data_IF_594558444914
#
_entry.id   IF_594558444914
#
_cell.length_a   1.000
_cell.length_b   1.000
_cell.length_c   1.000
_cell.angle_alpha   90.00
_cell.angle_beta   90.00
_cell.angle_gamma   90.00
#
_symmetry.space_group_name_H-M   'P 1'
#
loop_
_entity.id
_entity.type
_entity.pdbx_description
1 polymer ?
#
# COMPACT_ATOMS: atom_id res chain seq x y z
N UNK A 1 -7.64 5.29 2.54
CA UNK A 1 -8.02 5.87 1.17
C UNK A 1 -6.13 6.66 0.86
N UNK A 2 -5.34 7.20 2.03
CA UNK A 2 -4.58 7.77 2.03
C UNK A 2 -3.04 7.12 2.20
N UNK A 3 -3.44 6.21 1.58
CA UNK A 3 -2.25 5.10 1.66
C UNK A 3 -1.83 4.99 0.40
N UNK A 4 0.36 5.10 0.38
CA UNK A 4 0.71 5.03 -0.84
C UNK A 4 0.67 3.66 -1.34
N UNK A 5 0.88 2.11 -0.39
CA UNK A 5 0.68 1.28 -0.96
C UNK A 5 -0.38 0.70 -1.18
N UNK A 6 -0.62 0.05 -2.45
CA UNK A 6 -1.79 -0.76 -2.98
C UNK A 6 -1.26 -2.07 -2.69
N UNK A 7 -2.62 -2.94 -1.70
CA UNK A 7 -2.40 -4.07 -1.10
C UNK A 7 -3.66 -4.74 -2.11
N UNK A 8 -3.16 -5.88 -3.10
CA UNK A 8 -3.93 -6.61 -3.90
C UNK A 8 -4.72 -7.91 -3.20
N UNK A 9 -6.11 -8.35 -3.13
CA UNK A 9 -6.37 -9.18 -2.24
C UNK A 9 -7.66 -10.23 -3.17
N UNK A 10 -7.65 -10.95 -3.06
CA UNK A 10 -8.91 -12.14 -3.57
C UNK A 10 -10.12 -11.64 -2.79
N UNK A 11 -11.38 -12.05 -3.49
CA UNK A 11 -12.67 -11.53 -3.20
C UNK A 11 -12.90 -12.21 -1.73
N UNK A 12 -12.46 -13.13 -1.88
CA UNK A 12 -12.83 -14.16 -0.18
C UNK A 12 -11.76 -14.10 0.67
N UNK A 13 -10.74 -12.35 0.24
CA UNK A 13 -9.19 -13.00 1.33
C UNK A 13 -8.35 -13.99 1.65
N UNK A 14 -8.31 -15.44 0.74
CA UNK A 14 -7.42 -16.23 0.75
C UNK A 14 -6.24 -15.71 0.48
N UNK A 15 -6.07 -14.78 -0.43
CA UNK A 15 -4.78 -13.99 -1.21
C UNK A 15 -5.12 -12.67 -0.50
N UNK A 16 -3.62 -12.21 -0.06
CA UNK A 16 -3.15 -10.52 -0.41
C UNK A 16 -1.78 -10.42 -0.57
N UNK A 17 -1.09 -9.73 -1.24
CA UNK A 17 -0.04 -9.13 -1.44
C UNK A 17 -0.02 -7.36 -1.72
N UNK A 18 1.38 -6.97 -1.82
CA UNK A 18 1.42 -5.65 -2.11
C UNK A 18 1.57 -5.67 -3.89
N UNK A 19 0.89 -4.66 -4.52
CA UNK A 19 0.57 -4.82 -5.50
C UNK A 19 2.15 -4.93 -6.59
N UNK A 20 3.23 -4.79 -5.89
CA UNK A 20 4.56 -5.15 -6.66
C UNK A 20 5.21 -6.87 -6.52
N UNK A 21 3.98 -7.56 -5.45
CA UNK A 21 4.03 -9.16 -5.70
C UNK A 21 2.97 -9.48 -6.04
N UNK A 22 2.04 -8.66 -6.17
CA UNK A 22 0.46 -9.23 -6.73
C UNK A 22 0.62 -10.34 -7.59
N UNK A 23 0.40 -11.76 -8.10
CA UNK A 23 0.17 -12.56 -9.04
C UNK A 23 -1.09 -12.37 -9.76
N UNK A 24 -1.14 -12.81 -11.56
CA UNK A 24 -1.90 -12.92 -11.91
C UNK A 24 -1.87 -14.09 -12.72
N UNK A 25 -3.17 -14.31 -12.86
CA UNK A 25 -3.22 -15.72 -13.72
C UNK A 25 -3.18 -15.14 -14.84
N UNK A 26 -2.32 -16.18 -16.20
CA UNK A 26 -2.51 -16.33 -17.48
C UNK A 26 -4.00 -15.83 -17.73
N UNK A 27 -4.22 -15.13 -19.25
CA UNK A 27 -4.98 -14.77 -19.69
C UNK A 27 -5.68 -15.82 -20.94
N UNK A 28 -6.44 -15.67 -21.72
CA UNK A 28 -6.92 -16.96 -22.45
C UNK A 28 -6.71 -16.39 -23.72
N UNK A 29 -6.21 -16.85 -24.75
CA UNK A 29 -5.81 -16.93 -25.47
C UNK A 29 -7.10 -15.92 -26.28
N UNK A 30 -6.50 -14.84 -27.30
CA UNK A 30 -8.03 -14.01 -27.77
C UNK A 30 -8.07 -15.06 -28.69
N UNK A 31 -9.77 -15.43 -29.44
CA UNK A 31 -9.42 -15.84 -30.38
C UNK A 31 -9.73 -14.27 -31.89
N UNK A 32 -9.53 -14.85 -32.94
CA UNK A 32 -9.95 -14.48 -34.11
C UNK A 32 -10.75 -14.70 -35.52
N UNK A 33 -11.75 -13.75 -35.72
CA UNK A 33 -12.73 -14.72 -36.65
C UNK A 33 -12.33 -14.74 -37.93
N UNK A 34 -10.90 -13.94 -38.16
CA UNK A 34 -10.46 -13.14 -39.67
C UNK A 34 -9.21 -13.53 -39.73
N UNK A 35 -8.89 -13.89 -41.02
CA UNK A 35 -7.27 -14.38 -41.54
C UNK A 35 -6.17 -12.61 -40.77
N UNK A 36 -5.67 -12.66 -39.96
CA UNK A 36 -4.58 -11.25 -39.43
C UNK A 36 -4.17 -11.09 -40.71
N UNK A 37 -4.24 -9.88 -41.52
CA UNK A 37 -3.14 -9.32 -42.81
C UNK A 37 -1.71 -9.46 -41.92
N UNK A 38 -0.58 -9.55 -42.99
CA UNK A 38 1.18 -9.26 -43.07
C UNK A 38 0.90 -8.16 -42.23
N UNK A 39 1.85 -8.06 -41.45
CA UNK A 39 2.67 -6.70 -40.84
C UNK A 39 2.69 -5.59 -41.83
N UNK A 40 2.33 -4.31 -41.36
CA UNK A 40 2.30 -3.51 -42.23
C UNK A 40 3.05 -2.01 -41.47
N UNK A 41 4.11 -1.33 -41.81
CA UNK A 41 4.68 -0.10 -41.23
C UNK A 41 3.61 0.62 -41.58
N UNK A 42 3.39 1.61 -40.40
CA UNK A 42 2.69 2.97 -40.67
C UNK A 42 3.68 3.86 -39.76
N UNK A 43 4.02 4.97 -40.80
CA UNK A 43 4.93 6.71 -40.40
C UNK A 43 3.73 7.09 -39.13
N UNK A 44 4.49 7.43 -38.14
CA UNK A 44 3.85 7.88 -37.05
C UNK A 44 4.76 8.80 -36.38
N UNK A 45 5.14 9.84 -37.13
CA UNK A 45 6.10 11.06 -36.78
C UNK A 45 5.54 11.94 -35.62
N UNK A 46 6.49 11.80 -34.69
CA UNK A 46 6.33 12.58 -33.46
C UNK A 46 5.21 12.05 -32.58
N UNK A 47 5.08 10.87 -32.47
CA UNK A 47 3.91 9.88 -31.66
C UNK A 47 4.62 8.93 -31.06
N UNK A 48 5.45 9.60 -29.59
CA UNK A 48 6.39 9.03 -29.08
C UNK A 48 5.76 7.99 -27.39
N UNK A 49 4.34 8.44 -27.14
CA UNK A 49 3.76 7.59 -26.26
C UNK A 49 2.68 6.86 -26.51
N UNK A 50 2.24 5.53 -25.58
CA UNK A 50 1.33 5.25 -25.81
C UNK A 50 -0.34 5.76 -26.38
N UNK A 51 -0.55 7.05 -25.66
CA UNK A 51 -1.58 7.88 -25.89
C UNK A 51 -1.60 8.41 -26.85
N UNK A 52 -0.63 9.22 -27.56
CA UNK A 52 -0.47 9.47 -28.58
C UNK A 52 -0.41 8.55 -30.25
N UNK A 53 0.00 7.71 -30.20
CA UNK A 53 -0.10 6.53 -31.10
C UNK A 53 -1.50 6.49 -31.09
N UNK A 54 -2.21 5.91 -29.81
CA UNK A 54 -2.81 5.33 -29.91
C UNK A 54 -4.06 6.45 -30.55
N UNK A 55 -3.91 7.72 -30.64
CA UNK A 55 -4.39 9.34 -30.89
C UNK A 55 -4.31 9.21 -32.69
N UNK A 56 -3.26 8.70 -33.04
CA UNK A 56 -2.71 8.73 -34.76
C UNK A 56 -2.81 7.69 -35.14
N UNK A 57 -3.18 6.65 -34.74
CA UNK A 57 -3.53 5.49 -35.47
C UNK A 57 -4.92 4.76 -35.10
N UNK A 58 -5.60 5.78 -34.24
CA UNK A 58 -7.33 5.39 -33.99
C UNK A 58 -7.56 4.52 -33.23
N UNK A 59 -6.70 3.75 -32.41
CA UNK A 59 -6.53 2.30 -31.42
C UNK A 59 -6.77 2.59 -30.09
N UNK A 60 -6.59 1.75 -29.43
CA UNK A 60 -6.50 2.06 -27.92
C UNK A 60 -5.51 1.29 -26.78
N UNK A 61 -5.01 1.59 -26.10
CA UNK A 61 -3.93 0.70 -25.25
C UNK A 61 -3.55 -0.54 -25.14
N UNK A 62 -4.64 -1.07 -24.85
CA UNK A 62 -5.01 -2.41 -25.14
C UNK A 62 -4.77 -3.01 -25.77
N UNK A 63 -4.44 -2.15 -27.48
CA UNK A 63 -4.35 -2.95 -28.79
C UNK A 63 -2.64 -2.78 -28.76
N UNK A 64 -2.10 -2.09 -28.26
CA UNK A 64 -0.73 -1.71 -28.61
C UNK A 64 -0.05 -2.73 -27.31
N UNK A 65 1.52 -3.52 -27.87
CA UNK A 65 2.43 -3.90 -27.56
C UNK A 65 3.68 -2.76 -26.95
N UNK A 66 3.38 -2.66 -25.94
CA UNK A 66 4.34 -1.67 -25.32
C UNK A 66 6.23 -2.57 -24.89
N UNK A 67 6.91 -2.14 -25.59
CA UNK A 67 8.58 -2.73 -25.50
C UNK A 67 9.49 -1.57 -24.83
N UNK A 68 9.96 -2.73 -23.39
CA UNK A 68 10.89 -2.06 -22.57
C UNK A 68 12.27 -2.45 -23.20
N UNK A 69 13.21 -1.47 -23.25
CA UNK A 69 14.53 -2.21 -23.12
C UNK A 69 15.48 -1.92 -22.51
N UNK A 70 16.32 -3.10 -21.03
CA UNK A 70 16.70 -2.66 -20.14
C UNK A 70 17.91 -3.36 -20.03
N UNK A 71 18.35 -3.02 -18.67
CA UNK A 71 19.65 -3.00 -18.49
C UNK A 71 19.79 -4.16 -17.83
N UNK A 72 20.21 -5.26 -17.44
CA UNK A 72 20.72 -6.01 -16.39
C UNK A 72 21.88 -6.97 -15.77
N UNK A 73 22.14 -5.54 -15.19
CA UNK A 73 23.78 -5.74 -14.98
C UNK A 73 24.44 -5.57 -16.36
N UNK A 74 25.19 -5.92 -17.31
CA UNK A 74 26.24 -5.91 -18.67
C UNK A 74 24.84 -6.51 -19.66
N UNK A 75 23.94 -7.46 -19.46
CA UNK A 75 23.07 -7.57 -20.46
C UNK A 75 21.78 -6.41 -20.98
N UNK A 76 21.71 -7.00 -22.16
CA UNK A 76 20.43 -6.23 -22.52
C UNK A 76 19.39 -7.16 -22.57
N UNK A 77 18.47 -7.03 -21.83
CA UNK A 77 16.78 -7.01 -21.72
C UNK A 77 15.92 -6.83 -22.57
N UNK A 78 14.55 -7.25 -22.34
CA UNK A 78 13.45 -6.65 -23.74
C UNK A 78 12.37 -7.08 -22.26
N UNK A 79 11.44 -6.03 -21.69
CA UNK A 79 10.36 -6.53 -21.51
C UNK A 79 9.15 -6.16 -22.62
N UNK A 80 7.99 -7.35 -23.01
CA UNK A 80 6.99 -6.54 -23.78
C UNK A 80 5.38 -7.15 -22.60
N UNK A 81 5.30 -5.36 -22.40
CA UNK A 81 3.69 -5.69 -21.61
C UNK A 81 2.61 -5.21 -22.63
N UNK A 82 1.49 -5.05 -22.53
CA UNK A 82 0.36 -4.65 -23.05
C UNK A 82 0.02 -3.23 -22.71
N UNK A 83 -0.25 -2.37 -23.84
CA UNK A 83 0.20 -0.80 -23.65
C UNK A 83 -0.90 -0.35 -22.79
N UNK A 84 -2.04 -0.92 -22.25
CA UNK A 84 -2.84 -0.33 -21.08
C UNK A 84 -2.21 -0.87 -19.23
N UNK A 85 -1.32 -1.81 -19.51
CA UNK A 85 -0.20 -1.94 -18.72
C UNK A 85 0.93 -1.77 -18.13
N UNK A 86 0.71 -1.56 -16.83
CA UNK A 86 2.44 -1.09 -16.42
C UNK A 86 3.24 -2.18 -16.10
N UNK A 87 4.70 -2.07 -16.17
CA UNK A 87 5.72 -3.33 -16.25
C UNK A 87 5.85 -3.22 -14.56
N UNK A 88 5.69 -3.87 -14.09
CA UNK A 88 6.53 -4.66 -12.75
C UNK A 88 7.87 -4.91 -12.69
N UNK A 89 8.99 -3.66 -12.23
CA UNK A 89 10.57 -4.46 -11.92
C UNK A 89 10.62 -5.26 -10.94
N UNK A 90 9.98 -5.58 -9.93
CA UNK A 90 10.11 -6.57 -9.09
C UNK A 90 9.45 -7.69 -9.49
N UNK A 91 9.28 -8.50 -10.43
CA UNK A 91 8.64 -9.44 -10.99
C UNK A 91 9.38 -9.41 -12.25
N UNK A 92 9.56 -8.84 -12.95
CA UNK A 92 10.71 -8.57 -13.75
C UNK A 92 12.30 -9.27 -13.50
N UNK A 93 12.75 -8.44 -12.30
CA UNK A 93 13.41 -9.07 -11.70
C UNK A 93 13.48 -10.47 -11.07
N UNK A 94 12.45 -10.80 -10.62
CA UNK A 94 12.83 -12.17 -10.22
C UNK A 94 12.42 -13.15 -11.20
N UNK A 95 11.40 -12.81 -12.87
CA UNK A 95 11.94 -13.67 -14.16
C UNK A 95 13.52 -13.76 -14.42
N UNK A 96 14.12 -12.90 -13.95
CA UNK A 96 15.68 -12.88 -14.42
C UNK A 96 16.48 -13.51 -13.14
N UNK A 97 15.57 -13.84 -12.13
CA UNK A 97 16.69 -14.41 -11.24
C UNK A 97 17.14 -13.57 -10.09
N UNK A 98 16.57 -12.56 -9.98
CA UNK A 98 17.05 -11.34 -8.85
C UNK A 98 18.48 -10.56 -9.01
N UNK A 99 19.05 -10.64 -10.94
CA UNK A 99 19.49 -9.62 -11.35
C UNK A 99 18.83 -8.14 -10.73
N UNK A 100 19.88 -7.10 -10.69
CA UNK A 100 19.26 -5.86 -10.46
C UNK A 100 19.22 -5.26 -11.99
N UNK A 101 17.93 -4.47 -12.47
CA UNK A 101 17.56 -4.31 -13.85
C UNK A 101 17.54 -2.67 -13.47
N UNK A 102 17.58 -1.69 -14.36
CA UNK A 102 17.01 -0.15 -14.72
C UNK A 102 16.84 -0.12 -16.29
N UNK A 103 16.66 0.91 -16.35
CA UNK A 103 16.12 1.44 -17.72
C UNK A 103 17.22 1.60 -18.93
N UNK A 104 17.29 1.09 -19.78
CA UNK A 104 18.21 1.28 -20.90
C UNK A 104 18.13 2.60 -21.09
N UNK A 105 19.84 3.27 -21.35
CA UNK A 105 19.35 4.73 -21.74
C UNK A 105 19.29 5.04 -23.49
N UNK A 106 19.40 5.89 -23.77
CA UNK A 106 18.77 6.46 -25.42
C UNK A 106 20.36 5.24 -26.12
N UNK A 107 20.86 5.89 -25.98
CA UNK A 107 21.80 5.04 -26.88
C UNK A 107 22.35 3.63 -26.57
N UNK A 108 21.84 2.69 -26.01
CA UNK A 108 21.87 1.51 -25.58
C UNK A 108 20.13 1.21 -26.65
N UNK A 109 19.55 2.26 -25.99
CA UNK A 109 17.53 1.71 -27.12
C UNK A 109 17.85 2.12 -28.52
N UNK A 110 18.88 2.90 -29.09
CA UNK A 110 19.01 3.10 -29.84
C UNK A 110 20.24 2.05 -30.93
N UNK A 111 20.91 1.69 -30.18
CA UNK A 111 21.50 0.11 -30.69
C UNK A 111 21.23 -0.97 -30.70
N UNK A 112 19.89 -1.24 -29.61
CA UNK A 112 19.30 -2.36 -29.98
C UNK A 112 18.38 -2.21 -30.62
N UNK A 113 17.88 -1.23 -30.98
CA UNK A 113 16.35 -1.20 -31.61
C UNK A 113 16.38 -0.92 -33.24
N UNK A 114 17.51 0.26 -33.34
CA UNK A 114 17.51 0.85 -34.47
C UNK A 114 17.08 1.98 -34.58
N UNK A 115 16.11 2.03 -33.08
CA UNK A 115 15.04 3.51 -33.16
C UNK A 115 15.33 4.43 -32.10
N UNK A 116 14.79 5.64 -32.38
CA UNK A 116 14.89 6.30 -30.74
C UNK A 116 13.50 5.60 -29.89
N UNK A 117 13.70 6.50 -28.70
CA UNK A 117 12.62 6.56 -27.34
C UNK A 117 11.08 6.48 -28.19
N UNK A 118 10.59 5.26 -28.02
CA UNK A 118 9.07 5.16 -28.34
C UNK A 118 8.95 4.16 -29.72
N UNK A 119 10.09 4.03 -30.58
CA UNK A 119 9.70 3.39 -31.78
C UNK A 119 10.24 1.79 -31.95
N UNK A 120 10.68 1.67 -30.41
CA UNK A 120 11.33 0.15 -29.78
C UNK A 120 9.64 -1.35 -30.33
N UNK A 121 10.06 -1.83 -30.94
CA UNK A 121 9.27 -3.57 -31.08
C UNK A 121 9.70 -4.51 -30.64
N UNK A 122 8.63 -5.32 -30.11
CA UNK A 122 9.40 -7.00 -30.28
C UNK A 122 9.87 -7.63 -31.41
N UNK A 123 9.32 -7.21 -32.48
CA UNK A 123 9.58 -8.00 -33.97
C UNK A 123 11.67 -7.83 -34.29
N UNK A 124 11.60 -8.99 -34.13
CA UNK A 124 13.43 -9.25 -34.36
C UNK A 124 14.56 -9.18 -33.13
N UNK A 125 13.79 -8.56 -32.16
CA UNK A 125 14.47 -7.89 -31.01
C UNK A 125 15.25 -9.19 -30.05
N UNK A 126 14.53 -10.92 -30.53
CA UNK A 126 14.95 -11.77 -29.88
C UNK A 126 16.64 -12.69 -29.95
N UNK A 127 16.90 -11.78 -31.10
CA UNK A 127 18.29 -12.36 -31.80
C UNK A 127 18.84 -11.38 -31.19
N UNK A 128 19.03 -9.68 -30.61
CA UNK A 128 19.40 -9.09 -30.32
C UNK A 128 20.32 -8.68 -28.73
N UNK A 129 19.00 -10.02 -28.05
CA UNK A 129 19.23 -9.62 -26.49
C UNK A 129 19.64 -10.82 -25.76
N UNK A 130 19.92 -10.48 -24.40
CA UNK A 130 20.06 -11.81 -23.76
C UNK A 130 19.23 -12.10 -23.50
N UNK A 131 18.10 -11.78 -23.15
CA UNK A 131 16.62 -12.20 -23.10
C UNK A 131 15.39 -11.53 -23.44
N UNK A 132 14.72 -11.99 -23.42
CA UNK A 132 13.28 -11.51 -24.19
C UNK A 132 12.12 -11.73 -23.10
N UNK A 133 11.29 -11.29 -22.33
CA UNK A 133 10.48 -11.70 -21.34
C UNK A 133 8.72 -11.16 -21.90
N UNK A 134 7.94 -11.62 -21.79
CA UNK A 134 6.97 -11.38 -22.54
C UNK A 134 5.20 -11.65 -21.57
N UNK A 135 4.75 -10.30 -21.49
CA UNK A 135 3.72 -10.34 -20.08
C UNK A 135 2.70 -11.17 -21.02
N UNK A 136 2.14 -12.52 -20.01
CA UNK A 136 0.83 -13.51 -20.24
C UNK A 136 -0.33 -12.74 -20.87
N UNK A 137 -0.55 -11.41 -20.53
CA UNK A 137 -1.45 -10.57 -21.53
C UNK A 137 -0.87 -10.35 -22.95
N UNK A 138 -0.07 -10.32 -23.54
CA UNK A 138 0.94 -10.12 -24.41
C UNK A 138 0.95 -11.59 -25.47
N UNK A 139 0.94 -12.23 -24.60
CA UNK A 139 0.65 -13.45 -24.87
C UNK A 139 -0.62 -13.91 -25.85
N UNK A 140 -1.21 -14.05 -24.76
CA UNK A 140 -3.01 -13.88 -24.96
C UNK A 140 -3.29 -12.74 -26.30
N UNK A 141 -2.83 -12.15 -26.76
CA UNK A 141 -3.46 -11.40 -27.91
C UNK A 141 -3.49 -11.83 -29.24
N UNK A 142 -4.19 -11.71 -30.00
CA UNK A 142 -4.40 -12.10 -31.41
C UNK A 142 -3.66 -11.37 -32.41
N UNK A 143 -3.71 -10.43 -32.28
CA UNK A 143 -2.85 -9.12 -32.79
C UNK A 143 -3.09 -7.69 -32.37
N UNK A 144 -1.68 -7.47 -32.28
CA UNK A 144 -1.82 -5.62 -31.89
C UNK A 144 -0.75 -5.29 -32.79
N UNK A 145 -0.42 -3.69 -32.07
CA UNK A 145 0.16 -2.55 -32.57
C UNK A 145 1.59 -2.25 -31.64
N UNK A 146 3.16 -2.47 -32.64
CA UNK A 146 4.47 -1.99 -31.63
C UNK A 146 4.98 -1.12 -32.37
N UNK A 147 5.97 -0.43 -31.71
CA UNK A 147 7.05 0.18 -32.52
C UNK A 147 7.62 -0.13 -33.76
N UNK A 148 8.25 -0.23 -34.72
CA UNK A 148 8.75 -0.69 -35.76
C UNK A 148 10.17 -1.13 -35.71
N UNK A 149 10.76 -1.10 -34.92
CA UNK A 149 12.43 -0.71 -34.17
C UNK A 149 13.11 0.53 -35.30
N UNK A 150 12.09 1.74 -36.15
CA UNK A 150 12.61 2.33 -36.97
C UNK A 150 12.39 3.63 -36.13
N UNK A 151 13.03 4.87 -36.48
CA UNK A 151 12.55 6.25 -35.87
C UNK A 151 11.03 6.87 -36.66
N UNK A 152 10.09 7.00 -36.42
CA UNK A 152 9.08 7.65 -36.52
C UNK A 152 8.10 6.58 -37.20
N UNK A 153 7.77 5.48 -36.97
CA UNK A 153 7.35 3.97 -37.60
C UNK A 153 6.49 3.40 -36.40
N UNK A 154 5.30 2.83 -36.35
CA UNK A 154 4.39 1.89 -35.96
C UNK A 154 4.43 1.06 -36.89
N UNK A 155 4.30 -0.38 -36.48
CA UNK A 155 3.79 -1.73 -37.30
C UNK A 155 2.51 -2.26 -36.62
N UNK A 156 1.60 -1.99 -37.80
CA UNK A 156 0.29 -2.64 -37.37
C UNK A 156 0.68 -4.11 -37.64
N UNK A 157 -0.56 -4.80 -37.54
CA UNK A 157 -1.17 -6.32 -37.49
C UNK A 157 -0.18 -6.96 -36.87
N UNK A 158 0.33 -6.82 -35.62
CA UNK A 158 1.88 -7.85 -35.30
C UNK A 158 1.00 -8.91 -34.42
N UNK A 159 1.11 -10.04 -34.73
CA UNK A 159 0.82 -11.07 -34.11
C UNK A 159 1.98 -12.12 -33.38
N UNK A 160 1.58 -12.06 -31.87
CA UNK A 160 2.70 -12.67 -30.86
C UNK A 160 2.78 -14.30 -31.57
N UNK A 161 4.16 -15.20 -31.46
CA UNK A 161 3.83 -16.58 -32.04
C UNK A 161 4.47 -16.59 -33.57
N UNK A 162 3.60 -15.48 -34.50
CA UNK A 162 3.84 -15.56 -35.73
C UNK A 162 5.00 -14.34 -36.06
N UNK A 163 4.65 -13.26 -35.60
CA UNK A 163 6.05 -12.21 -36.42
C UNK A 163 6.85 -11.99 -34.98
N UNK A 164 6.67 -12.24 -33.73
CA UNK A 164 8.04 -12.82 -32.66
C UNK A 164 7.84 -13.65 -32.12
N UNK A 165 8.64 -14.61 -31.43
CA UNK A 165 8.54 -15.58 -30.77
C UNK A 165 8.12 -15.96 -29.42
N UNK A 166 7.07 -16.85 -29.11
CA UNK A 166 6.65 -16.51 -27.58
C UNK A 166 7.32 -18.43 -26.78
N UNK A 167 8.13 -18.85 -27.37
CA UNK A 167 8.98 -19.64 -27.02
C UNK A 167 10.60 -20.10 -27.69
N UNK A 168 11.31 -20.56 -26.75
CA UNK A 168 12.74 -20.33 -27.30
C UNK A 168 13.90 -20.34 -26.08
N UNK A 169 15.53 -20.37 -26.36
CA UNK A 169 16.06 -20.60 -25.23
C UNK A 169 16.54 -19.33 -24.59
N UNK A 170 16.42 -17.67 -25.44
CA UNK A 170 16.27 -16.78 -24.09
C UNK A 170 14.70 -16.26 -24.22
N UNK A 171 13.56 -17.09 -24.67
CA UNK A 171 12.51 -16.15 -24.60
C UNK A 171 11.85 -16.68 -23.52
N UNK A 172 11.13 -16.05 -22.80
CA UNK A 172 10.44 -16.53 -21.23
C UNK A 172 9.15 -15.58 -21.57
N UNK A 173 7.80 -16.36 -21.50
CA UNK A 173 6.27 -15.30 -21.08
C UNK A 173 6.18 -15.93 -19.36
N UNK A 174 5.99 -14.81 -19.12
CA UNK A 174 5.87 -15.13 -17.23
C UNK A 174 5.07 -13.67 -17.41
N UNK A 175 4.20 -13.66 -15.58
CA UNK A 175 3.69 -12.33 -15.00
C UNK A 175 5.15 -11.56 -14.61
N UNK A 176 4.50 -10.43 -15.53
CA UNK A 176 6.05 -9.51 -15.42
C UNK A 176 5.03 -7.65 -15.27
N UNK A 177 3.75 -8.04 -14.55
CA UNK A 177 2.85 -6.55 -14.84
C UNK A 177 2.19 -6.47 -13.63
N UNK A 178 1.37 -5.22 -13.52
CA UNK A 178 1.25 -5.06 -12.30
C UNK A 178 -0.36 -5.42 -12.55
N UNK A 179 -1.39 -6.18 -11.28
CA UNK A 179 -2.38 -6.55 -11.53
C UNK A 179 -3.59 -5.08 -12.05
N UNK A 180 -4.19 -5.72 -12.91
CA UNK A 180 -5.39 -4.49 -12.72
C UNK A 180 -6.62 -4.98 -12.57
N UNK A 181 -7.69 -4.26 -12.52
CA UNK A 181 -9.26 -4.85 -12.16
C UNK A 181 -9.66 -5.62 -13.26
N UNK A 182 -10.23 -6.53 -12.96
CA UNK A 182 -10.78 -7.54 -13.61
C UNK A 182 -9.94 -8.94 -13.61
N UNK A 183 -8.44 -8.70 -13.30
CA UNK A 183 -7.66 -9.83 -13.41
C UNK A 183 -8.28 -11.23 -12.29
N UNK A 184 -7.60 -12.22 -12.18
CA UNK A 184 -7.79 -12.69 -11.48
C UNK A 184 -6.96 -13.84 -10.86
N UNK A 185 -6.60 -14.78 -9.72
CA UNK A 185 -5.41 -15.02 -8.99
C UNK A 185 -6.16 -16.72 -8.51
N UNK A 186 -5.74 -17.35 -9.14
CA UNK A 186 -6.17 -18.58 -9.23
C UNK A 186 -8.07 -19.05 -8.97
N UNK A 187 -8.34 -18.20 -10.25
CA UNK A 187 -9.74 -18.12 -10.54
C UNK A 187 -10.56 -17.02 -10.02
N UNK A 188 -10.22 -16.29 -8.88
CA UNK A 188 -10.91 -15.54 -7.97
C UNK A 188 -10.33 -14.27 -8.28
N UNK A 189 -11.26 -13.34 -8.14
CA UNK A 189 -11.22 -12.03 -8.50
C UNK A 189 -10.10 -10.95 -7.46
N UNK A 190 -9.15 -10.26 -8.16
CA UNK A 190 -8.64 -9.48 -7.43
C UNK A 190 -9.41 -8.11 -7.38
N UNK A 191 -9.01 -7.80 -5.95
CA UNK A 191 -9.38 -6.76 -5.61
C UNK A 191 -8.49 -5.61 -5.24
N UNK A 192 -8.57 -4.06 -4.79
CA UNK A 192 -7.71 -3.48 -4.85
C UNK A 192 -7.81 -2.62 -3.54
N UNK A 193 -7.03 -2.24 -2.49
CA UNK A 193 -7.21 -1.42 -1.57
C UNK A 193 -5.84 -0.54 -1.32
N UNK A 194 -5.56 0.94 -0.61
CA UNK A 194 -5.09 1.70 -0.43
C UNK A 194 -4.22 1.26 1.32
N UNK A 195 -3.22 1.14 1.10
CA UNK A 195 -2.43 0.83 2.74
C UNK A 195 -1.03 1.93 2.89
N UNK A 196 -1.43 1.80 4.42
CA UNK A 196 -0.29 2.59 4.35
C UNK A 196 1.18 1.64 5.45
N UNK A 197 1.78 1.23 5.03
CA UNK A 197 3.31 -0.11 5.36
C UNK A 197 3.64 0.77 7.00
N UNK A 198 3.31 -0.08 7.93
CA UNK A 198 3.52 0.44 9.07
C UNK A 198 4.41 -0.25 10.16
N UNK A 199 4.91 -1.65 9.05
CA UNK A 199 5.74 -2.74 9.24
C UNK A 199 6.15 -3.73 8.23
N UNK A 200 7.51 -4.43 8.54
CA UNK A 200 7.49 -5.59 7.39
C UNK A 200 8.48 -6.42 8.00
N UNK A 201 8.30 -7.83 7.04
CA UNK A 201 9.08 -8.86 7.85
C UNK A 201 10.20 -9.45 6.92
N UNK A 202 11.14 -9.45 6.83
CA UNK A 202 12.08 -10.18 5.92
C UNK A 202 12.58 -11.41 5.68
N UNK A 203 12.92 -12.64 5.24
CA UNK A 203 13.52 -13.76 5.13
C UNK A 203 14.78 -13.25 4.23
N UNK A 204 16.10 -12.86 5.35
CA UNK A 204 17.61 -12.16 4.54
C UNK A 204 18.25 -13.75 3.78
N UNK A 205 17.89 -14.83 4.88
CA UNK A 205 18.74 -15.89 4.43
C UNK A 205 20.14 -15.69 5.20
N UNK A 206 20.58 -15.78 3.97
CA UNK A 206 22.65 -16.10 4.09
C UNK A 206 23.46 -14.34 3.19
N UNK A 207 22.44 -13.79 2.81
CA UNK A 207 23.33 -12.85 2.31
C UNK A 207 24.34 -11.88 2.60
N UNK A 208 23.66 -11.57 3.76
CA UNK A 208 24.34 -10.97 4.87
C UNK A 208 25.22 -11.47 5.67
N UNK A 209 25.34 -12.33 6.07
CA UNK A 209 26.17 -13.06 6.99
C UNK A 209 27.22 -13.93 6.36
N UNK A 210 26.84 -14.30 5.17
CA UNK A 210 27.81 -14.57 3.90
C UNK A 210 29.18 -13.32 3.76
N UNK A 211 28.56 -12.45 3.18
CA UNK A 211 29.53 -11.34 3.44
C UNK A 211 29.93 -10.91 4.42
N UNK A 212 29.68 -10.67 5.43
CA UNK A 212 30.38 -10.20 6.70
C UNK A 212 30.66 -11.11 7.42
N UNK A 213 31.03 -12.74 7.02
CA UNK A 213 31.87 -14.03 7.85
C UNK A 213 30.72 -14.38 8.89
N UNK A 214 29.39 -14.01 9.56
CA UNK A 214 28.66 -14.32 10.76
C UNK A 214 28.39 -15.70 10.32
N UNK A 215 29.25 -16.45 11.35
CA UNK A 215 28.98 -18.00 11.19
C UNK A 215 29.29 -19.14 12.64
N UNK A 216 28.46 -20.06 12.63
CA UNK A 216 28.42 -20.70 13.77
C UNK A 216 28.81 -21.93 13.60
N UNK A 217 29.07 -23.04 14.83
CA UNK A 217 29.28 -24.82 14.50
C UNK A 217 28.18 -25.22 14.91
N UNK A 218 27.29 -25.91 14.40
CA UNK A 218 26.21 -26.83 14.66
C UNK A 218 26.67 -28.12 15.33
N UNK A 219 25.75 -28.50 15.58
CA UNK A 219 25.12 -29.63 16.28
C UNK A 219 26.52 -30.64 15.95
N UNK A 220 26.52 -30.80 14.82
CA UNK A 220 27.92 -32.23 14.27
C UNK A 220 29.52 -31.79 14.06
N UNK A 221 29.88 -30.24 15.00
CA UNK A 221 30.94 -29.68 14.70
C UNK A 221 31.49 -28.80 13.42
N UNK A 222 30.00 -28.82 12.60
CA UNK A 222 30.37 -27.90 11.30
C UNK A 222 30.07 -26.80 10.97
N UNK A 223 31.06 -25.66 10.88
CA UNK A 223 30.78 -24.64 10.19
C UNK A 223 29.29 -23.87 9.70
N UNK A 224 28.99 -23.59 9.84
CA UNK A 224 27.66 -22.64 9.04
C UNK A 224 27.43 -21.47 8.82
N UNK A 225 26.74 -20.48 7.72
CA UNK A 225 26.31 -19.50 8.23
C UNK A 225 24.88 -19.23 8.77
N UNK A 226 24.96 -18.03 9.05
CA UNK A 226 23.83 -17.60 10.34
C UNK A 226 22.49 -17.35 9.08
N UNK A 227 21.36 -18.04 9.06
CA UNK A 227 20.27 -17.58 8.83
C UNK A 227 19.60 -16.97 9.21
N UNK A 228 19.16 -15.37 8.55
CA UNK A 228 18.82 -14.52 9.39
C UNK A 228 17.67 -14.37 8.76
N UNK A 229 16.65 -13.00 9.81
CA UNK A 229 15.57 -12.78 9.20
C UNK A 229 15.66 -11.05 10.22
N UNK A 230 15.03 -10.53 9.24
CA UNK A 230 14.99 -8.76 9.80
C UNK A 230 13.38 -8.45 10.17
N UNK A 231 12.84 -7.65 10.83
CA UNK A 231 11.84 -7.47 11.39
C UNK A 231 11.87 -5.83 11.31
N UNK A 232 10.97 -4.64 10.69
CA UNK A 232 10.54 -3.43 10.99
C UNK A 232 9.89 -3.23 11.19
N UNK A 233 9.51 -2.04 12.39
CA UNK A 233 8.21 -1.35 12.56
C UNK A 233 8.27 0.36 12.76
N UNK A 234 7.33 0.64 11.67
CA UNK A 234 7.86 2.58 11.58
C UNK A 234 6.72 2.82 12.72
N UNK A 235 7.56 3.04 13.81
CA UNK A 235 7.12 3.52 15.26
C UNK A 235 6.22 5.09 14.76
N UNK A 236 7.17 5.98 14.65
CA UNK A 236 6.44 7.28 13.95
C UNK A 236 5.27 7.21 13.00
N UNK A 237 5.43 5.96 12.39
CA UNK A 237 4.54 6.11 11.12
C UNK A 237 2.78 5.51 11.62
N UNK A 238 3.31 4.45 12.92
CA UNK A 238 1.73 4.05 13.51
C UNK A 238 1.05 5.46 13.77
N UNK A 239 1.69 6.07 14.37
CA UNK A 239 1.01 7.72 14.98
C UNK A 239 0.21 8.26 13.87
N UNK A 240 0.91 8.34 12.71
CA UNK A 240 0.38 9.05 11.94
C UNK A 240 -0.90 7.97 11.13
N UNK A 241 -0.88 6.78 10.97
CA UNK A 241 -1.56 5.81 10.29
C UNK A 241 -2.69 5.73 11.37
N UNK A 242 -2.96 5.87 12.88
CA UNK A 242 -3.73 5.88 13.61
C UNK A 242 -4.27 7.17 13.59
N UNK A 243 -4.31 8.08 13.16
CA UNK A 243 -4.82 9.54 12.94
C UNK A 243 -5.33 9.24 12.06
N UNK A 244 -4.96 8.98 10.81
CA UNK A 244 -5.17 8.69 9.14
C UNK A 244 -6.90 8.13 8.87
N UNK A 245 -6.34 6.93 10.25
CA UNK A 245 -7.99 5.85 10.50
C UNK A 245 -8.71 6.37 11.49
N UNK A 246 -8.33 7.61 12.29
CA UNK A 246 -9.27 7.96 13.79
C UNK A 246 -9.37 9.43 13.35
N UNK A 247 -9.91 9.52 13.31
CA UNK A 247 -10.24 11.16 12.44
C UNK A 247 -11.78 11.53 12.41
N UNK A 248 -11.94 13.14 12.93
CA UNK A 248 -13.19 13.44 12.46
C UNK A 248 -13.08 15.06 12.21
N UNK A 249 -13.99 15.73 11.50
CA UNK A 249 -13.67 16.99 10.93
C UNK A 249 -13.72 18.18 12.26
N UNK A 250 -13.41 17.47 13.70
CA UNK A 250 -13.47 18.13 15.12
C UNK A 250 -11.81 17.61 15.48
N UNK A 251 -11.19 16.77 15.14
CA UNK A 251 -9.52 16.22 15.63
C UNK A 251 -9.40 14.88 15.28
N UNK A 252 -8.76 14.29 16.42
CA UNK A 252 -8.30 13.12 15.93
C UNK A 252 -9.28 11.95 17.42
N UNK A 253 -9.39 10.57 16.97
CA UNK A 253 -10.26 9.96 17.70
C UNK A 253 -8.73 8.71 17.99
N UNK A 254 -8.06 9.03 18.98
CA UNK A 254 -7.38 8.07 19.24
C UNK A 254 -7.77 6.49 20.09
N UNK A 255 -7.22 5.15 19.66
CA UNK A 255 -7.05 4.07 20.39
C UNK A 255 -7.18 4.10 21.62
N UNK A 256 -7.25 3.59 22.78
CA UNK A 256 -7.39 3.92 24.09
C UNK A 256 -5.73 3.73 24.45
N UNK A 257 -5.07 2.49 23.81
CA UNK A 257 -3.93 2.30 24.22
C UNK A 257 -2.53 3.21 23.67
N UNK A 258 -2.83 4.15 22.90
CA UNK A 258 -1.35 5.05 22.30
C UNK A 258 -2.40 6.25 22.29
N UNK A 259 -3.19 6.85 23.10
CA UNK A 259 -4.25 8.03 23.53
C UNK A 259 -2.72 8.80 24.67
N UNK A 260 -2.52 10.22 24.09
CA UNK A 260 -1.60 10.13 24.89
C UNK A 260 -2.09 10.52 26.74
N UNK A 261 -3.86 10.66 26.76
CA UNK A 261 -4.31 10.09 27.92
C UNK A 261 -5.29 9.40 28.01
N UNK A 262 -6.01 8.89 28.98
CA UNK A 262 -7.35 7.98 28.90
C UNK A 262 -8.20 8.93 28.94
N UNK A 263 -8.02 9.98 30.04
CA UNK A 263 -9.30 10.73 30.41
C UNK A 263 -8.90 12.25 30.89
N UNK A 264 -9.69 12.94 29.73
CA UNK A 264 -9.37 14.83 30.09
C UNK A 264 -10.70 15.11 30.52
N UNK A 265 -9.99 16.11 31.67
CA UNK A 265 -11.50 16.46 33.03
C UNK A 265 -10.95 18.13 32.23
N UNK A 266 -12.37 18.07 31.70
CA UNK A 266 -12.36 20.06 31.70
C UNK A 266 -13.12 20.43 32.75
N UNK A 267 -12.39 21.46 33.23
CA UNK A 267 -13.21 22.32 34.17
C UNK A 267 -13.26 23.87 33.79
N UNK A 268 -15.05 23.89 33.46
CA UNK A 268 -15.32 24.95 32.45
C UNK A 268 -15.62 26.66 33.44
N UNK A 269 -15.38 26.59 34.58
CA UNK A 269 -15.18 27.61 35.32
C UNK A 269 -14.19 27.37 36.40
N UNK A 270 -13.05 27.55 36.18
CA UNK A 270 -11.83 27.30 36.75
C UNK A 270 -11.56 28.12 37.72
N UNK A 271 -12.28 29.69 37.38
CA UNK A 271 -12.27 30.28 38.98
C UNK A 271 -13.48 30.05 39.88
N UNK A 272 -14.60 29.24 39.68
CA UNK A 272 -15.33 28.77 40.55
C UNK A 272 -14.47 28.01 41.29
N UNK A 273 -14.88 28.30 42.86
CA UNK A 273 -14.13 27.35 43.42
C UNK A 273 -14.65 25.91 43.99
N UNK A 274 -16.05 25.71 43.72
CA UNK A 274 -16.50 24.51 44.03
C UNK A 274 -16.19 23.58 42.52
N UNK A 275 -16.47 24.68 41.59
CA UNK A 275 -16.20 23.75 40.22
C UNK A 275 -14.83 23.06 39.87
N UNK A 276 -13.70 23.84 40.22
CA UNK A 276 -12.34 23.96 40.40
C UNK A 276 -11.71 22.72 41.52
N UNK A 277 -12.30 22.56 42.81
CA UNK A 277 -12.17 21.55 44.18
C UNK A 277 -12.91 20.00 43.56
N UNK A 278 -14.16 20.11 42.53
CA UNK A 278 -14.51 18.70 42.29
C UNK A 278 -13.85 18.53 41.14
N UNK A 279 -13.28 19.31 40.18
CA UNK A 279 -12.51 18.81 39.21
C UNK A 279 -11.22 18.36 39.73
N UNK A 280 -10.47 18.57 40.56
CA UNK A 280 -9.30 18.71 41.01
C UNK A 280 -9.74 16.88 42.05
N UNK A 281 -10.62 16.87 42.78
CA UNK A 281 -11.06 15.64 43.20
C UNK A 281 -11.47 14.36 42.51
N UNK A 282 -11.92 14.33 41.77
CA UNK A 282 -12.25 13.64 40.64
C UNK A 282 -10.70 12.95 39.88
N UNK A 283 -9.90 14.26 39.18
CA UNK A 283 -8.57 13.97 38.84
C UNK A 283 -7.79 13.05 39.71
N UNK A 284 -7.36 13.87 41.13
CA UNK A 284 -6.89 12.84 42.19
C UNK A 284 -7.32 10.97 42.47
N UNK A 285 -9.11 10.98 42.57
CA UNK A 285 -9.04 9.97 42.44
C UNK A 285 -9.20 8.95 41.10
N UNK A 286 -9.31 9.29 39.79
CA UNK A 286 -8.91 8.66 38.88
C UNK A 286 -7.40 8.26 38.85
N UNK A 287 -6.21 9.37 39.28
CA UNK A 287 -5.00 9.21 39.83
C UNK A 287 -4.61 8.05 40.12
N UNK A 288 -5.31 8.10 42.01
CA UNK A 288 -5.33 6.57 42.90
C UNK A 288 -5.55 5.63 42.08
N UNK A 289 -6.26 5.50 40.97
CA UNK A 289 -6.99 4.45 40.85
C UNK A 289 -5.89 3.88 39.51
N UNK A 290 -5.01 4.90 39.20
CA UNK A 290 -4.17 4.82 38.02
C UNK A 290 -4.44 4.60 36.68
N UNK A 291 -5.26 5.56 37.04
CA UNK A 291 -5.99 6.05 35.12
C UNK A 291 -5.18 7.04 34.86
N UNK A 292 -4.42 7.17 33.52
CA UNK A 292 -3.92 8.46 32.72
C UNK A 292 -4.62 9.66 32.59
N UNK A 293 -4.89 10.55 33.45
CA UNK A 293 -5.66 11.93 33.33
C UNK A 293 -4.86 13.11 33.11
N UNK A 294 -5.38 13.60 32.13
CA UNK A 294 -4.83 15.18 32.09
C UNK A 294 -5.92 15.88 32.59
N UNK A 295 -5.91 17.07 33.20
CA UNK A 295 -6.91 18.05 33.92
C UNK A 295 -6.59 19.93 33.14
N UNK A 296 -7.64 19.77 32.43
CA UNK A 296 -8.01 21.35 31.71
C UNK A 296 -7.87 22.35 32.71
N UNK A 297 -7.11 22.66 33.66
CA UNK A 297 -7.80 23.66 34.66
C UNK A 297 -7.02 25.33 33.95
N UNK A 298 -6.75 25.39 32.61
CA UNK A 298 -6.47 26.76 32.18
C UNK A 298 -7.61 27.50 32.79
N UNK A 299 -7.09 29.03 32.53
CA UNK A 299 -8.50 30.22 33.20
C UNK A 299 -8.48 30.55 31.71
N UNK A 300 -9.40 29.51 30.64
CA UNK A 300 -9.96 29.88 29.89
C UNK A 300 -11.50 29.83 29.28
N UNK A 301 -12.44 30.39 28.71
CA UNK A 301 -13.39 30.02 28.34
C UNK A 301 -14.00 29.06 28.13
N UNK A 302 -14.91 28.02 28.30
CA UNK A 302 -15.48 26.95 27.67
C UNK A 302 -15.83 26.03 26.28
N UNK A 303 -16.01 27.01 25.76
CA UNK A 303 -15.75 26.73 23.81
C UNK A 303 -14.57 26.62 23.73
N UNK A 304 -13.85 27.84 23.97
CA UNK A 304 -12.12 27.16 23.42
C UNK A 304 -11.46 25.74 24.41
N UNK A 305 -11.80 25.84 25.43
CA UNK A 305 -11.75 24.10 25.82
C UNK A 305 -11.92 22.77 25.08
N UNK A 306 -13.64 23.06 24.66
CA UNK A 306 -14.26 22.07 24.44
C UNK A 306 -13.49 21.91 22.70
N UNK A 307 -12.97 23.15 22.21
CA UNK A 307 -12.43 22.57 20.54
C UNK A 307 -10.75 21.99 21.09
N UNK A 308 -10.20 22.56 22.08
CA UNK A 308 -8.86 22.15 22.05
C UNK A 308 -9.19 20.41 22.74
N UNK A 309 -10.19 19.90 23.60
CA UNK A 309 -10.49 18.85 23.49
C UNK A 309 -10.70 17.85 22.69
N UNK A 310 -11.63 18.35 21.60
CA UNK A 310 -12.10 17.37 20.45
C UNK A 310 -10.82 17.63 19.73
N UNK A 311 -10.20 18.38 19.39
CA UNK A 311 -8.73 18.74 18.95
C UNK A 311 -7.65 17.18 19.54
N UNK A 312 -7.53 17.16 20.08
CA UNK A 312 -6.42 16.30 21.57
C UNK A 312 -6.95 15.24 21.23
N UNK A 313 -8.39 14.86 21.05
CA UNK A 313 -8.86 13.54 20.90
C UNK A 313 -8.82 12.28 21.75
N UNK A 314 -8.56 12.92 23.27
CA UNK A 314 -8.93 11.98 24.69
C UNK A 314 -10.12 11.26 24.80
N UNK A 315 -9.54 9.40 24.55
CA UNK A 315 -10.56 8.96 24.52
C UNK A 315 -12.01 9.30 25.42
N UNK A 316 -11.88 9.64 26.77
CA UNK A 316 -12.93 9.55 27.80
C UNK A 316 -13.09 11.40 27.95
N UNK A 317 -13.82 12.28 28.00
CA UNK A 317 -14.00 13.80 28.57
C UNK A 317 -15.21 13.85 30.18
N UNK A 318 -14.76 14.13 30.89
CA UNK A 318 -15.43 14.33 31.95
C UNK A 318 -15.61 16.44 32.29
N UNK A 319 -16.34 16.43 31.96
CA UNK A 319 -16.73 18.28 31.98
C UNK A 319 -17.72 18.03 33.15
N UNK A 320 -16.68 19.05 34.13
CA UNK A 320 -17.25 20.00 35.23
C UNK A 320 -17.69 21.48 34.96
N UNK A 321 -18.79 21.61 34.87
CA UNK A 321 -18.99 23.32 35.08
C UNK A 321 -20.33 23.18 35.98
N UNK A 322 -20.54 24.68 35.93
CA UNK A 322 -21.01 25.14 37.72
C UNK A 322 -22.46 25.16 37.20
N UNK A 323 -23.08 24.72 36.49
CA UNK A 323 -24.42 24.56 36.20
C UNK A 323 -24.75 22.87 36.40
N UNK A 324 -23.65 21.89 36.02
CA UNK A 324 -23.72 20.47 36.24
C UNK A 324 -23.53 20.68 37.93
N UNK A 325 -22.39 21.11 38.34
CA UNK A 325 -21.66 20.96 39.92
C UNK A 325 -23.32 21.69 41.07
N UNK A 326 -23.58 22.55 40.65
CA UNK A 326 -24.87 22.89 41.24
C UNK A 326 -26.24 21.72 41.36
N UNK A 327 -26.26 21.31 40.54
CA UNK A 327 -27.19 20.26 40.16
C UNK A 327 -26.79 18.70 41.20
N UNK A 328 -25.71 18.79 41.46
CA UNK A 328 -24.88 17.28 42.28
C UNK A 328 -24.39 16.57 41.02
N UNK A 329 -23.80 16.91 39.54
CA UNK A 329 -24.07 16.43 38.75
C UNK A 329 -22.29 16.22 37.83
N UNK A 330 -21.78 16.14 37.09
CA UNK A 330 -20.88 16.10 36.16
C UNK A 330 -21.40 15.57 34.46
N UNK A 331 -20.89 15.65 33.63
CA UNK A 331 -21.15 15.12 32.29
C UNK A 331 -20.31 14.35 31.90
N UNK A 332 -20.22 13.41 31.19
CA UNK A 332 -19.08 12.14 31.01
C UNK A 332 -19.50 11.92 29.67
N UNK A 333 -18.50 11.87 28.76
CA UNK A 333 -18.77 10.90 27.47
C UNK A 333 -17.55 10.66 26.62
N UNK A 334 -17.39 9.60 25.84
CA UNK A 334 -16.75 9.36 24.51
C UNK A 334 -16.06 10.57 23.61
N UNK A 335 -15.16 10.66 23.45
CA UNK A 335 -14.83 11.10 22.00
C UNK A 335 -15.43 11.42 21.14
N UNK A 336 -15.65 9.73 20.93
CA UNK A 336 -16.52 9.12 19.22
C UNK A 336 -17.96 9.52 19.56
N UNK A 337 -18.13 10.32 20.76
CA UNK A 337 -19.91 10.12 21.14
C UNK A 337 -20.66 12.21 21.20
N UNK A 338 -21.29 12.00 20.34
CA UNK A 338 -22.16 13.70 20.70
C UNK A 338 -22.57 13.87 21.72
N UNK A 339 -23.57 12.88 22.81
CA UNK A 339 -24.21 13.35 23.63
C UNK A 339 -22.92 12.71 24.90
N UNK A 340 -23.44 13.95 25.99
CA UNK A 340 -23.13 13.43 27.05
C UNK A 340 -23.90 12.77 28.38
N UNK A 341 -23.49 11.94 29.10
CA UNK A 341 -24.29 11.20 30.08
C UNK A 341 -24.21 12.30 31.64
N UNK A 342 -25.28 12.72 32.23
CA UNK A 342 -25.56 13.04 33.24
C UNK A 342 -24.84 11.89 34.36
N UNK A 343 -23.63 12.67 35.41
CA UNK A 343 -23.46 11.09 36.56
C UNK A 343 -23.01 12.46 37.46
N UNK A 344 -23.85 11.18 38.67
CA UNK A 344 -23.94 11.86 39.81
C UNK A 344 -22.02 12.49 40.27
N UNK A 345 -21.54 13.51 41.23
CA UNK A 345 -20.74 13.45 41.45
C UNK A 345 -19.91 12.36 42.39
N UNK A 346 -20.54 11.52 42.92
CA UNK A 346 -20.22 10.21 44.21
C UNK A 346 -20.17 9.62 43.15
N UNK A 347 -20.71 9.40 41.63
CA UNK A 347 -20.44 8.47 40.94
C UNK A 347 -19.44 8.21 39.44
N UNK A 348 -19.07 9.59 39.43
CA UNK A 348 -18.55 10.12 38.37
C UNK A 348 -17.09 9.49 38.26
N UNK A 349 -16.22 8.90 39.13
CA UNK A 349 -14.85 8.19 39.37
C UNK A 349 -15.00 7.08 38.82
N UNK A 350 -16.19 6.56 39.40
CA UNK A 350 -15.88 4.59 39.17
C UNK A 350 -17.34 4.39 37.51
N UNK A 351 -17.70 5.49 37.27
CA UNK A 351 -18.44 5.39 35.67
C UNK A 351 -17.17 5.75 34.83
N UNK A 352 -16.38 7.03 35.32
CA UNK A 352 -15.17 7.14 34.37
C UNK A 352 -14.08 5.96 33.84
N UNK A 353 -14.04 5.05 35.44
CA UNK A 353 -12.86 3.66 35.00
C UNK A 353 -13.74 2.36 34.29
N UNK A 354 -15.22 2.61 34.27
CA UNK A 354 -15.69 1.68 33.35
C UNK A 354 -15.67 1.67 32.88
N UNK A 355 -15.67 2.91 31.98
CA UNK A 355 -15.63 3.49 30.41
C UNK A 355 -14.68 3.22 29.58
N UNK A 356 -13.43 3.37 30.65
CA UNK A 356 -12.09 3.15 30.12
C UNK A 356 -11.75 1.65 30.06
N UNK A 357 -11.82 0.94 30.54
CA UNK A 357 -11.83 -0.33 30.89
C UNK A 357 -12.33 -0.79 29.62
N UNK A 358 -13.79 -0.48 29.58
CA UNK A 358 -14.65 -1.09 28.43
C UNK A 358 -14.39 -0.84 27.03
N UNK A 359 -12.98 0.21 27.01
CA UNK A 359 -12.31 0.47 26.16
C UNK A 359 -11.11 -0.21 25.57
N UNK A 360 -10.83 -0.40 26.88
CA UNK A 360 -9.14 -1.50 26.67
C UNK A 360 -9.80 -2.48 26.40
N UNK A 361 -10.98 -3.32 27.12
CA UNK A 361 -11.50 -4.81 26.66
C UNK A 361 -12.15 -4.64 24.82
N UNK A 362 -13.02 -3.72 24.38
CA UNK A 362 -12.63 -4.03 23.27
C UNK A 362 -12.05 -3.89 22.42
N UNK A 363 -10.76 -3.05 22.81
CA UNK A 363 -9.56 -3.45 22.17
C UNK A 363 -8.92 -4.79 22.01
N UNK A 364 -8.96 -5.50 23.30
CA UNK A 364 -8.68 -6.95 23.15
C UNK A 364 -9.03 -7.93 22.44
N UNK A 365 -10.62 -7.25 22.39
CA UNK A 365 -11.68 -8.55 21.95
C UNK A 365 -11.27 -8.69 20.17
N UNK A 366 -11.04 -7.26 20.08
CA UNK A 366 -11.09 -7.07 18.23
C UNK A 366 -9.68 -7.58 17.73
N UNK A 367 -8.33 -7.46 18.47
CA UNK A 367 -7.41 -8.43 18.33
C UNK A 367 -7.47 -9.41 18.19
N UNK A 368 -8.76 -10.31 18.63
CA UNK A 368 -8.33 -11.85 18.66
C UNK A 368 -9.83 -12.01 17.50
N UNK A 369 -9.93 -11.49 16.78
CA UNK A 369 -11.01 -11.73 15.64
C UNK A 369 -9.99 -11.41 14.56
N UNK A 370 -8.80 -11.08 14.01
CA UNK A 370 -7.92 -10.22 13.29
C UNK A 370 -6.99 -11.77 13.17
N UNK A 371 -7.00 -12.75 14.11
CA UNK A 371 -6.20 -13.72 13.33
C UNK A 371 -6.39 -14.22 11.97
N UNK A 372 -5.58 -13.42 11.11
CA UNK A 372 -5.13 -14.41 10.05
C UNK A 372 -4.65 -15.40 10.11
N UNK A 373 -5.46 -17.03 9.82
CA UNK A 373 -4.47 -17.97 10.02
C UNK A 373 -3.16 -18.21 9.34
N UNK A 374 -2.68 -18.38 9.97
CA UNK A 374 -0.97 -18.66 9.78
C UNK A 374 -0.52 -19.12 8.13
#
# INVERSE_FOLDING_TARGET
ENGEDVIVHTEDNSYAANIEKAAVDPLPKQETSTEIPPMQDVHTPNAHTIEEVCDFLKTKPKDMLKTLILSADKDVVVAVVRGDHELNTEKLTQALGGKHIELADEQAIEKTSGAGVGFAGPVGMANKVSKMIIDYAVAAMAVGISGANKTDYHTKNVVPGRDFPLEGENVIVADIRNAVEGDTYNGKKLMFKKGIEVGQVFKLGTKYSEKLGAKFLDEAGKEKTCTMGCYGIGINRIIAAAIETGNDKNGIIWPISIAPFEVLITSVNQDDEEVAKTAENIYNQLLGEGIDVLLDDRQLRGGVKFKDADLLGIPVRVTVGKKSVADGNVEIKLRTETESQKVSIEKATKKTIELVNSLKEKLIASNKTTQLSP
#
